data_IF_013563344001
#
_entry.id   IF_013563344001
#
_cell.length_a   1.000
_cell.length_b   1.000
_cell.length_c   1.000
_cell.angle_alpha   90.00
_cell.angle_beta   90.00
_cell.angle_gamma   90.00
#
_symmetry.space_group_name_H-M   'P 1'
#
loop_
_entity.id
_entity.type
_entity.pdbx_description
1 polymer ?
#
# COMPACT_ATOMS: atom_id res chain seq x y z
N UNK A 1 -12.85 9.24 11.96
CA UNK A 1 -14.14 9.20 13.11
C UNK A 1 -14.99 8.26 11.95
N UNK A 2 -15.44 9.18 10.71
CA UNK A 2 -16.06 8.11 10.12
C UNK A 2 -15.40 6.26 9.72
N UNK A 3 -14.66 6.28 9.17
CA UNK A 3 -14.15 4.35 9.29
C UNK A 3 -14.28 3.77 10.61
N UNK A 4 -14.03 4.47 11.61
CA UNK A 4 -14.21 3.94 13.27
C UNK A 4 -16.17 3.27 13.26
N UNK A 5 -16.65 4.43 12.82
CA UNK A 5 -18.52 4.43 12.70
C UNK A 5 -18.83 3.75 11.87
N UNK A 6 -17.80 3.20 10.54
CA UNK A 6 -18.23 2.44 9.44
C UNK A 6 -18.22 1.03 10.24
N UNK A 7 -16.07 0.57 10.33
CA UNK A 7 -16.44 -0.89 11.30
C UNK A 7 -17.59 -1.11 12.24
N UNK A 8 -17.89 -0.36 13.07
CA UNK A 8 -18.37 -0.84 14.18
C UNK A 8 -19.93 -1.32 13.72
N UNK A 9 -20.42 -0.49 12.46
CA UNK A 9 -21.94 -0.44 12.01
C UNK A 9 -21.65 -1.90 11.99
N UNK A 10 -20.59 -2.58 10.53
CA UNK A 10 -20.34 -3.66 10.27
C UNK A 10 -20.44 -4.52 11.06
N UNK A 11 -19.66 -4.27 12.41
CA UNK A 11 -19.31 -5.28 13.78
C UNK A 11 -20.48 -5.50 13.99
N UNK A 12 -21.54 -4.41 14.04
CA UNK A 12 -22.75 -4.95 15.12
C UNK A 12 -24.05 -5.52 14.22
N UNK A 13 -24.02 -5.74 12.74
CA UNK A 13 -24.37 -6.78 12.09
C UNK A 13 -23.99 -7.73 11.79
N UNK A 14 -22.07 -7.96 12.42
CA UNK A 14 -21.74 -9.20 12.42
C UNK A 14 -22.45 -10.02 13.64
N UNK A 15 -21.97 -9.00 14.91
CA UNK A 15 -22.23 -9.65 16.38
C UNK A 15 -23.89 -10.40 16.37
N UNK A 16 -24.89 -9.35 16.19
CA UNK A 16 -26.57 -9.73 16.01
C UNK A 16 -26.74 -10.75 14.96
N UNK A 17 -26.07 -10.94 14.00
CA UNK A 17 -26.45 -12.61 13.17
C UNK A 17 -25.80 -13.37 14.01
N UNK A 18 -24.74 -13.62 14.21
CA UNK A 18 -23.82 -14.72 15.55
C UNK A 18 -25.40 -14.77 16.78
N UNK A 19 -26.03 -14.00 17.25
CA UNK A 19 -26.83 -14.08 18.16
C UNK A 19 -28.18 -15.05 17.47
N UNK A 20 -28.27 -14.61 16.61
CA UNK A 20 -29.71 -15.09 16.03
C UNK A 20 -29.74 -17.14 15.70
N UNK A 21 -28.35 -16.88 15.35
CA UNK A 21 -27.76 -18.63 14.98
C UNK A 21 -27.77 -19.45 16.52
N UNK A 22 -27.58 -19.31 17.43
CA UNK A 22 -27.18 -19.12 18.95
C UNK A 22 -28.51 -19.51 19.42
N UNK A 23 -29.56 -18.94 19.16
CA UNK A 23 -31.00 -19.17 19.54
C UNK A 23 -31.44 -20.13 18.94
N UNK A 24 -31.43 -20.22 17.53
CA UNK A 24 -31.53 -21.89 16.71
C UNK A 24 -31.10 -23.07 17.01
N UNK A 25 -30.28 -23.35 18.03
CA UNK A 25 -29.54 -24.58 18.45
C UNK A 25 -30.14 -25.17 20.08
N UNK A 26 -30.99 -24.18 20.12
CA UNK A 26 -31.17 -24.29 21.93
C UNK A 26 -32.78 -25.26 22.23
N UNK A 27 -32.63 -26.89 21.91
CA UNK A 27 -34.08 -27.37 22.37
C UNK A 27 -33.92 -27.42 24.05
N UNK A 28 -34.66 -27.21 24.70
CA UNK A 28 -34.57 -27.45 26.16
C UNK A 28 -34.74 -28.86 26.64
N UNK A 29 -33.61 -29.75 26.93
CA UNK A 29 -33.78 -30.76 27.59
C UNK A 29 -33.84 -30.53 29.06
N UNK A 30 -34.89 -30.92 29.81
CA UNK A 30 -35.65 -31.19 31.16
C UNK A 30 -34.55 -32.07 31.93
N UNK A 31 -34.70 -30.88 33.25
CA UNK A 31 -34.22 -31.97 34.63
C UNK A 31 -34.18 -32.68 34.85
N UNK A 32 -32.98 -33.35 35.10
CA UNK A 32 -32.29 -34.59 36.06
C UNK A 32 -31.42 -34.40 36.58
N UNK A 33 -31.34 -34.63 37.96
CA UNK A 33 -30.54 -34.71 39.16
C UNK A 33 -29.71 -35.10 39.80
N UNK A 34 -28.28 -35.44 39.24
CA UNK A 34 -27.26 -36.62 40.60
C UNK A 34 -26.03 -35.88 40.34
N UNK A 35 -24.98 -35.59 41.11
CA UNK A 35 -24.05 -35.48 42.16
C UNK A 35 -22.98 -36.53 41.37
N UNK A 36 -21.37 -36.62 41.22
CA UNK A 36 -19.83 -36.80 42.23
C UNK A 36 -19.30 -37.42 41.00
N UNK A 37 -18.39 -36.33 40.77
CA UNK A 37 -16.95 -36.84 41.00
C UNK A 37 -16.31 -37.83 41.83
N UNK A 38 -14.54 -38.09 41.71
CA UNK A 38 -13.80 -37.58 40.84
C UNK A 38 -12.95 -39.20 40.67
N UNK A 39 -11.93 -38.32 39.18
CA UNK A 39 -10.70 -38.63 39.22
C UNK A 39 -10.26 -39.88 38.71
N UNK A 40 -9.13 -39.93 37.63
CA UNK A 40 -7.98 -39.92 37.02
C UNK A 40 -7.41 -40.37 35.92
N UNK A 41 -6.43 -39.21 35.38
CA UNK A 41 -5.64 -39.41 34.38
C UNK A 41 -4.51 -40.43 34.52
N UNK A 42 -3.71 -41.04 34.01
CA UNK A 42 -3.07 -40.13 32.95
C UNK A 42 -2.21 -41.24 31.45
N UNK A 43 -2.15 -40.63 30.71
CA UNK A 43 -0.94 -40.83 29.82
C UNK A 43 -1.29 -41.87 28.37
N UNK A 44 -0.89 -40.38 27.18
CA UNK A 44 0.06 -40.91 25.99
C UNK A 44 -0.10 -41.87 24.97
N UNK A 45 -0.17 -40.53 23.84
CA UNK A 45 0.36 -40.79 22.67
C UNK A 45 -0.38 -42.29 21.54
N UNK A 46 -0.50 -41.56 20.54
CA UNK A 46 0.11 -41.48 19.17
C UNK A 46 -0.81 -42.78 18.03
N UNK A 47 -1.47 -42.19 16.81
CA UNK A 47 -1.66 -42.58 15.56
C UNK A 47 -2.70 -41.98 15.39
N UNK A 48 -2.99 -40.95 14.09
CA UNK A 48 -3.26 -40.96 12.80
C UNK A 48 -4.15 -41.21 12.28
N UNK A 49 -4.47 -40.80 10.85
CA UNK A 49 -5.42 -40.66 10.06
C UNK A 49 -6.64 -39.28 10.28
N UNK A 50 -7.32 -38.61 8.98
CA UNK A 50 -7.59 -39.41 8.11
C UNK A 50 -8.73 -39.33 7.80
N UNK A 51 -9.27 -37.81 6.87
CA UNK A 51 -10.66 -38.28 5.79
C UNK A 51 -12.32 -38.34 7.19
N UNK A 52 -13.21 -37.20 6.44
CA UNK A 52 -13.87 -37.61 6.08
C UNK A 52 -15.08 -36.25 6.21
N UNK A 53 -14.82 -35.14 5.71
CA UNK A 53 -16.11 -33.99 5.29
C UNK A 53 -17.41 -35.49 4.88
N UNK A 54 -18.47 -34.72 6.49
CA UNK A 54 -19.79 -35.23 5.81
C UNK A 54 -20.47 -33.99 4.97
N UNK A 55 -20.44 -34.30 4.19
CA UNK A 55 -21.81 -33.27 3.33
C UNK A 55 -23.45 -33.66 4.42
N UNK A 56 -23.71 -32.69 5.06
CA UNK A 56 -24.79 -32.41 5.13
C UNK A 56 -25.53 -31.47 3.95
N UNK A 57 -26.23 -32.10 3.41
CA UNK A 57 -27.51 -31.68 2.34
C UNK A 57 -28.46 -30.99 3.59
N UNK A 58 -29.02 -30.63 3.28
CA UNK A 58 -29.72 -29.29 4.33
C UNK A 58 -30.57 -28.24 3.31
N UNK A 59 -31.71 -28.76 3.09
CA UNK A 59 -32.63 -27.64 2.19
C UNK A 59 -32.80 -26.28 2.80
N UNK A 60 -32.97 -25.52 1.78
CA UNK A 60 -33.01 -23.84 1.78
C UNK A 60 -33.67 -23.25 3.01
N UNK A 61 -33.52 -22.99 4.01
CA UNK A 61 -33.77 -22.56 5.36
C UNK A 61 -32.76 -21.03 5.77
N UNK A 62 -34.04 -20.00 5.63
CA UNK A 62 -34.16 -18.61 5.78
C UNK A 62 -32.83 -18.54 7.06
N UNK A 63 -32.37 -17.43 6.33
CA UNK A 63 -31.28 -16.60 7.44
C UNK A 63 -29.60 -17.08 7.98
N UNK A 64 -28.95 -17.68 7.05
CA UNK A 64 -27.39 -17.81 7.32
C UNK A 64 -26.85 -16.58 6.98
N UNK A 65 -26.63 -15.53 8.16
CA UNK A 65 -26.26 -13.99 7.54
C UNK A 65 -25.02 -13.84 6.91
N UNK A 66 -24.89 -13.39 6.24
CA UNK A 66 -23.47 -13.74 4.76
C UNK A 66 -22.27 -13.38 5.41
N UNK A 67 -22.06 -11.66 6.23
CA UNK A 67 -20.82 -11.33 6.41
C UNK A 67 -19.56 -11.81 7.41
N UNK A 68 -18.80 -12.11 7.73
CA UNK A 68 -17.79 -13.20 8.48
C UNK A 68 -17.24 -11.96 8.93
N UNK A 69 -16.58 -10.82 8.29
CA UNK A 69 -16.05 -9.74 9.11
C UNK A 69 -15.57 -8.50 8.14
N UNK A 70 -14.89 -7.53 8.87
CA UNK A 70 -14.46 -6.55 8.23
C UNK A 70 -12.70 -5.95 8.29
N UNK A 71 -12.60 -5.69 7.31
CA UNK A 71 -10.71 -5.20 7.35
C UNK A 71 -10.93 -3.84 6.50
N UNK A 72 -9.80 -3.14 7.12
CA UNK A 72 -9.21 -2.17 6.33
C UNK A 72 -8.11 -2.22 5.36
N UNK A 73 -8.13 -2.08 4.35
CA UNK A 73 -7.22 -2.09 2.83
C UNK A 73 -7.17 -0.90 2.38
N UNK A 74 -6.10 -0.68 1.04
CA UNK A 74 -5.59 0.34 0.47
C UNK A 74 -4.33 1.31 1.13
N UNK A 75 -5.03 2.45 0.61
CA UNK A 75 -3.60 3.50 1.20
C UNK A 75 -3.98 3.13 2.64
N UNK A 76 -5.31 3.52 3.52
CA UNK A 76 -4.94 3.86 5.07
C UNK A 76 -4.50 2.74 5.48
N UNK A 77 -4.92 1.60 5.24
CA UNK A 77 -4.34 0.22 6.26
C UNK A 77 -2.80 0.26 6.27
N UNK A 78 -2.25 0.61 4.60
CA UNK A 78 -0.40 1.05 4.76
C UNK A 78 0.13 1.58 5.33
N UNK A 79 -0.91 2.76 5.66
CA UNK A 79 0.09 3.76 6.30
C UNK A 79 0.23 4.76 5.23
N UNK A 80 -0.22 4.86 4.07
CA UNK A 80 0.98 5.62 2.61
C UNK A 80 -0.49 6.79 2.38
N UNK A 81 -1.73 7.23 3.03
CA UNK A 81 -2.19 8.33 2.80
C UNK A 81 -1.37 9.49 2.30
N UNK A 82 -1.81 10.49 1.27
CA UNK A 82 -0.74 11.66 0.97
C UNK A 82 -2.47 12.78 1.66
N UNK A 83 -2.10 13.81 2.00
CA UNK A 83 -2.78 15.22 2.10
C UNK A 83 -4.16 15.67 1.25
N UNK A 84 -4.17 15.11 0.59
CA UNK A 84 -4.94 15.69 -0.81
C UNK A 84 -5.61 14.45 -0.70
N UNK A 85 -5.46 13.15 0.01
CA UNK A 85 -6.97 12.00 -0.41
C UNK A 85 -7.43 11.70 1.01
N UNK A 86 -8.86 11.71 0.56
CA UNK A 86 -10.38 11.69 1.54
C UNK A 86 -10.95 10.31 1.08
N UNK A 87 -10.39 9.34 0.01
CA UNK A 87 -10.46 7.97 0.06
C UNK A 87 -10.27 6.97 1.00
N UNK A 88 -11.26 5.95 1.55
CA UNK A 88 -10.53 5.09 2.42
C UNK A 88 -11.23 3.82 1.66
N UNK A 89 -10.72 2.39 1.71
CA UNK A 89 -11.48 1.25 1.52
C UNK A 89 -11.39 0.22 2.46
N UNK A 90 -12.21 -0.44 2.89
CA UNK A 90 -12.77 -0.99 3.96
C UNK A 90 -13.23 -2.95 2.89
N UNK A 91 -12.80 -3.67 3.13
CA UNK A 91 -13.39 -4.92 3.13
C UNK A 91 -14.28 -6.10 3.43
N UNK A 92 -15.50 -6.04 3.38
CA UNK A 92 -16.30 -7.30 4.08
C UNK A 92 -16.21 -8.45 3.37
N UNK A 93 -16.04 -9.33 4.43
CA UNK A 93 -15.77 -10.57 3.83
C UNK A 93 -17.33 -11.56 4.21
N UNK A 94 -17.86 -12.07 3.14
CA UNK A 94 -18.56 -12.82 3.00
C UNK A 94 -18.52 -14.13 3.20
N UNK A 95 -19.65 -15.04 3.75
CA UNK A 95 -19.38 -16.77 3.68
C UNK A 95 -20.02 -17.24 2.70
N UNK A 96 -20.48 -16.66 1.84
CA UNK A 96 -21.26 -17.06 0.58
C UNK A 96 -21.08 -15.97 -0.62
N UNK A 97 -21.13 -16.08 -1.81
CA UNK A 97 -20.49 -15.57 -3.14
C UNK A 97 -21.30 -13.93 -2.96
N UNK A 98 -21.30 -13.10 -3.13
CA UNK A 98 -22.08 -11.65 -2.40
C UNK A 98 -22.86 -12.08 -3.74
N UNK A 99 -24.47 -11.53 -3.68
CA UNK A 99 -25.42 -11.14 -5.02
C UNK A 99 -25.81 -9.26 -4.55
N UNK A 100 -26.33 -8.98 -5.73
CA UNK A 100 -27.10 -7.68 -5.63
C UNK A 100 -28.30 -7.26 -4.62
N UNK A 101 -28.67 -8.79 -4.51
CA UNK A 101 -29.83 -8.79 -3.23
C UNK A 101 -29.10 -8.40 -2.08
N UNK A 102 -27.82 -9.12 -1.53
CA UNK A 102 -27.30 -8.87 -0.65
C UNK A 102 -26.62 -7.77 0.07
N UNK A 103 -26.32 -7.07 -1.29
CA UNK A 103 -25.90 -5.97 -1.08
C UNK A 103 -26.59 -4.94 -0.91
N UNK A 104 -28.04 -5.18 -1.85
CA UNK A 104 -29.03 -4.19 -0.66
C UNK A 104 -29.55 -4.68 0.48
N UNK A 105 -29.76 -5.77 1.03
CA UNK A 105 -30.10 -5.64 2.19
C UNK A 105 -28.55 -6.01 3.27
N UNK A 106 -27.80 -5.32 2.83
CA UNK A 106 -26.66 -4.75 3.80
C UNK A 106 -26.65 -3.35 4.28
N UNK A 107 -26.83 -2.88 2.69
CA UNK A 107 -26.85 -1.43 2.41
C UNK A 107 -27.98 -0.93 3.68
N UNK A 108 -29.51 -1.57 3.77
CA UNK A 108 -30.74 -1.01 4.28
C UNK A 108 -30.12 -1.22 5.70
N UNK A 109 -29.58 -2.68 6.24
CA UNK A 109 -29.50 -2.97 7.77
C UNK A 109 -28.09 -1.82 8.36
N UNK A 110 -27.18 -1.78 7.45
CA UNK A 110 -26.42 -0.62 7.24
C UNK A 110 -26.43 0.74 7.72
N UNK A 111 -27.69 1.61 6.91
CA UNK A 111 -27.82 2.69 6.96
C UNK A 111 -28.56 2.93 8.59
N UNK A 112 -29.20 1.76 8.75
CA UNK A 112 -29.71 1.68 9.96
C UNK A 112 -29.16 2.06 11.17
N UNK A 113 -27.96 1.01 10.70
CA UNK A 113 -27.06 0.88 12.48
C UNK A 113 -26.35 2.24 12.38
N UNK A 114 -25.77 2.48 11.20
CA UNK A 114 -25.02 3.87 10.93
C UNK A 114 -25.58 4.66 11.92
N UNK A 115 -27.11 5.25 11.58
CA UNK A 115 -27.38 6.22 12.29
C UNK A 115 -27.84 6.45 13.35
N UNK A 116 -28.00 5.23 13.86
CA UNK A 116 -28.22 4.85 15.34
C UNK A 116 -26.79 5.05 16.29
N UNK A 117 -25.67 4.55 15.98
CA UNK A 117 -24.40 5.04 16.55
C UNK A 117 -23.62 6.29 15.91
N UNK A 118 -24.22 6.76 15.01
CA UNK A 118 -23.35 8.14 14.83
C UNK A 118 -24.74 9.23 14.68
N UNK A 119 -25.64 9.14 15.84
CA UNK A 119 -26.98 10.48 15.42
C UNK A 119 -26.47 11.87 15.48
N UNK A 120 -25.21 12.23 15.65
CA UNK A 120 -24.81 13.76 15.59
C UNK A 120 -23.93 13.64 14.28
N UNK A 121 -23.65 13.03 13.19
CA UNK A 121 -22.90 12.91 12.33
C UNK A 121 -23.86 12.74 10.87
N UNK A 122 -23.42 13.70 10.07
CA UNK A 122 -24.63 13.88 8.61
C UNK A 122 -23.71 12.73 7.51
N UNK A 123 -23.55 11.46 7.72
CA UNK A 123 -23.27 10.95 6.33
C UNK A 123 -24.21 10.55 5.34
N UNK A 124 -23.56 10.58 4.29
CA UNK A 124 -24.29 10.44 2.65
C UNK A 124 -23.99 8.83 2.32
N UNK A 125 -24.86 7.91 2.45
CA UNK A 125 -24.73 6.68 2.44
C UNK A 125 -25.33 6.13 0.81
N UNK A 126 -24.75 5.71 -0.12
CA UNK A 126 -24.82 5.49 -1.22
C UNK A 126 -24.60 3.73 -1.51
N UNK A 127 -25.50 3.46 -2.37
CA UNK A 127 -25.05 1.77 -2.69
C UNK A 127 -24.93 1.99 -4.21
N UNK A 128 -23.67 1.36 -4.43
CA UNK A 128 -23.28 0.96 -6.15
C UNK A 128 -23.30 0.04 -6.50
N UNK A 129 -23.94 -0.76 -7.18
CA UNK A 129 -24.06 -2.16 -7.72
C UNK A 129 -23.34 -2.02 -8.41
N UNK A 130 -22.50 -1.29 -9.26
CA UNK A 130 -21.26 -1.61 -10.38
C UNK A 130 -20.03 -1.47 -10.40
N UNK A 131 -20.02 -0.83 -9.29
CA UNK A 131 -18.78 -0.55 -8.25
C UNK A 131 -19.16 -2.23 -6.27
N UNK A 132 -19.83 -2.75 -6.62
CA UNK A 132 -19.87 -3.73 -5.77
C UNK A 132 -19.70 -3.20 -4.41
N UNK A 133 -19.68 -1.86 -4.39
CA UNK A 133 -19.67 -1.38 -2.79
C UNK A 133 -20.79 -0.75 -2.04
N UNK A 134 -20.72 -0.20 -0.83
CA UNK A 134 -21.27 0.93 -0.54
C UNK A 134 -20.05 2.04 -0.08
N UNK A 135 -20.50 3.39 0.07
CA UNK A 135 -20.09 4.35 0.02
C UNK A 135 -20.98 5.38 1.39
N UNK A 136 -19.90 5.62 2.00
CA UNK A 136 -20.23 6.72 3.04
C UNK A 136 -19.42 8.09 2.62
N UNK A 137 -19.56 8.93 2.79
CA UNK A 137 -19.29 10.38 2.61
C UNK A 137 -20.02 11.18 3.89
N UNK A 138 -18.43 11.88 4.14
CA UNK A 138 -18.59 12.98 5.58
C UNK A 138 -19.36 14.22 4.71
N UNK A 139 -20.29 14.79 5.89
CA UNK A 139 -20.73 16.04 4.74
C UNK A 139 -19.89 17.18 4.97
N UNK A 140 -18.93 17.13 5.97
CA UNK A 140 -17.85 18.24 6.32
C UNK A 140 -16.75 18.05 4.97
N UNK A 141 -16.41 19.63 5.41
CA UNK A 141 -15.33 19.75 3.57
C UNK A 141 -13.85 19.78 4.48
N UNK A 142 -13.28 19.31 4.07
CA UNK A 142 -13.10 18.00 2.73
C UNK A 142 -13.74 16.50 3.33
N UNK A 143 -14.79 16.31 2.28
CA UNK A 143 -15.48 14.73 2.27
C UNK A 143 -14.61 13.39 2.44
N UNK A 144 -14.18 13.13 3.47
CA UNK A 144 -14.08 11.58 3.53
C UNK A 144 -14.97 10.88 3.06
N UNK A 145 -14.11 9.96 2.21
CA UNK A 145 -14.94 9.23 1.35
C UNK A 145 -14.75 7.29 1.99
N UNK A 146 -15.68 6.90 2.20
CA UNK A 146 -15.19 5.33 2.83
C UNK A 146 -16.31 4.67 1.86
N UNK A 147 -15.81 3.47 1.07
CA UNK A 147 -16.13 2.46 0.58
C UNK A 147 -15.88 0.96 0.51
N UNK A 148 -16.88 0.73 0.92
CA UNK A 148 -16.99 -0.75 1.54
C UNK A 148 -17.56 -1.47 0.51
N UNK A 149 -16.42 -2.78 0.15
CA UNK A 149 -16.67 -3.52 -0.91
C UNK A 149 -17.06 -4.97 -0.51
N UNK A 150 -17.78 -5.51 -1.20
CA UNK A 150 -18.35 -6.87 -0.33
C UNK A 150 -17.95 -7.96 -1.67
N UNK A 151 -17.23 -8.99 -0.73
CA UNK A 151 -16.28 -10.36 -1.54
C UNK A 151 -16.29 -11.67 -0.77
N UNK A 152 -16.64 -12.69 -1.42
CA UNK A 152 -16.04 -14.09 -0.55
C UNK A 152 -14.90 -14.42 -1.19
N UNK A 153 -14.09 -15.67 -0.33
CA UNK A 153 -13.01 -16.30 -0.53
C UNK A 153 -13.46 -17.38 -1.86
N UNK A 154 -14.91 -18.02 -1.32
CA UNK A 154 -15.03 -19.17 -2.36
C UNK A 154 -15.59 -18.53 -3.53
N UNK A 155 -15.60 -17.06 -4.23
CA UNK A 155 -15.36 -16.89 -5.41
C UNK A 155 -13.98 -17.09 -6.01
N UNK A 156 -12.77 -16.93 -5.02
CA UNK A 156 -11.59 -17.14 -5.68
C UNK A 156 -11.10 -18.55 -6.36
N UNK A 157 -11.52 -19.03 -5.01
CA UNK A 157 -11.59 -21.08 -5.47
C UNK A 157 -12.17 -21.61 -6.04
N UNK A 158 -13.21 -21.38 -6.48
CA UNK A 158 -14.66 -21.81 -7.36
C UNK A 158 -13.66 -21.23 -8.71
N UNK A 159 -12.80 -20.14 -9.03
CA UNK A 159 -12.57 -19.83 -10.28
C UNK A 159 -10.67 -20.39 -10.90
N UNK A 160 -10.34 -20.01 -9.24
CA UNK A 160 -8.97 -20.58 -9.79
C UNK A 160 -8.98 -22.20 -9.48
N UNK A 161 -9.87 -22.76 -8.95
CA UNK A 161 -9.36 -24.39 -8.49
C UNK A 161 -10.50 -25.24 -9.59
N UNK A 162 -10.40 -24.87 -10.77
CA UNK A 162 -11.28 -25.36 -11.75
C UNK A 162 -12.20 -26.08 -12.10
N UNK A 163 -13.31 -25.87 -11.23
CA UNK A 163 -14.18 -25.99 -10.67
C UNK A 163 -15.13 -26.53 -11.97
N UNK A 164 -16.19 -27.16 -12.04
CA UNK A 164 -16.69 -28.15 -13.29
C UNK A 164 -17.48 -26.82 -13.88
N UNK A 165 -17.36 -26.41 -15.10
CA UNK A 165 -18.04 -25.27 -15.89
C UNK A 165 -19.46 -24.52 -15.55
N UNK A 166 -20.40 -25.86 -15.41
CA UNK A 166 -21.68 -25.78 -14.67
C UNK A 166 -22.18 -25.29 -13.70
N UNK A 167 -20.72 -25.90 -12.40
CA UNK A 167 -20.99 -24.80 -11.06
C UNK A 167 -20.95 -23.41 -11.20
N UNK A 168 -19.46 -23.08 -11.89
CA UNK A 168 -18.89 -22.13 -12.23
C UNK A 168 -20.08 -21.08 -12.77
N UNK A 169 -20.71 -21.40 -13.62
CA UNK A 169 -21.74 -21.14 -14.37
C UNK A 169 -23.04 -20.71 -13.56
N UNK A 170 -23.51 -21.46 -12.48
CA UNK A 170 -24.45 -21.10 -11.69
C UNK A 170 -24.27 -20.32 -10.85
N UNK A 171 -23.24 -20.69 -10.31
CA UNK A 171 -22.72 -19.02 -9.21
C UNK A 171 -22.22 -17.78 -9.79
N UNK A 172 -22.36 -17.86 -10.97
CA UNK A 172 -21.55 -17.10 -12.05
C UNK A 172 -23.06 -16.54 -13.12
N UNK A 173 -24.58 -16.13 -12.11
CA UNK A 173 -25.59 -15.93 -12.76
C UNK A 173 -25.42 -14.09 -12.31
N UNK A 174 -26.85 -13.63 -13.18
CA UNK A 174 -26.83 -12.07 -13.22
C UNK A 174 -27.44 -11.44 -11.61
N UNK A 175 -27.39 -12.68 -10.99
CA UNK A 175 -27.16 -11.92 -9.54
C UNK A 175 -26.58 -11.87 -8.88
N UNK A 176 -25.12 -12.49 -9.23
CA UNK A 176 -23.90 -11.82 -8.55
C UNK A 176 -23.35 -10.47 -8.69
N UNK A 177 -22.57 -9.86 -8.04
CA UNK A 177 -21.90 -8.89 -7.91
C UNK A 177 -20.82 -8.77 -9.00
N UNK A 178 -20.27 -7.56 -9.09
CA UNK A 178 -19.73 -7.87 -10.28
C UNK A 178 -18.35 -8.54 -10.12
N UNK A 179 -17.39 -9.76 -10.25
CA UNK A 179 -16.55 -10.68 -10.21
C UNK A 179 -15.35 -9.92 -10.09
N UNK A 180 -14.91 -8.78 -11.01
CA UNK A 180 -13.65 -8.78 -11.12
C UNK A 180 -14.03 -7.43 -9.59
N UNK A 181 -14.62 -6.99 -9.68
CA UNK A 181 -14.51 -6.05 -8.40
C UNK A 181 -14.39 -6.90 -6.90
N UNK A 182 -15.36 -8.02 -6.58
CA UNK A 182 -14.88 -9.06 -5.98
C UNK A 182 -13.80 -9.30 -6.18
N UNK A 183 -12.49 -10.04 -7.17
CA UNK A 183 -11.61 -10.20 -7.04
C UNK A 183 -10.54 -9.21 -6.59
N UNK A 184 -10.65 -8.09 -6.74
CA UNK A 184 -9.50 -7.11 -6.77
C UNK A 184 -9.64 -7.00 -5.08
N UNK A 185 -11.27 -6.56 -4.72
CA UNK A 185 -11.34 -6.58 -2.81
C UNK A 185 -10.54 -7.72 -2.65
N UNK A 186 -10.35 -8.64 -3.04
CA UNK A 186 -9.32 -10.11 -2.12
C UNK A 186 -8.09 -10.02 -2.29
N UNK A 187 -7.77 -9.10 -3.65
CA UNK A 187 -6.28 -9.20 -3.84
C UNK A 187 -5.92 -7.50 -3.42
N UNK A 188 -6.75 -6.86 -2.89
CA UNK A 188 -6.56 -5.72 -1.92
C UNK A 188 -6.06 -6.07 -0.62
N UNK A 189 -7.33 -7.19 0.20
CA UNK A 189 -6.59 -7.87 1.39
C UNK A 189 -5.26 -8.45 1.31
N UNK A 190 -4.97 -9.27 0.59
CA UNK A 190 -3.74 -10.09 0.07
C UNK A 190 -2.66 -9.12 0.04
N UNK A 191 -2.94 -8.07 -0.55
CA UNK A 191 -1.87 -6.88 -0.26
C UNK A 191 -1.51 -5.87 0.57
N UNK A 192 -2.63 -5.75 1.55
CA UNK A 192 -2.67 -5.31 3.08
C UNK A 192 -1.71 -6.16 3.37
N UNK A 193 -2.25 -7.93 3.44
CA UNK A 193 -1.27 -8.24 4.47
C UNK A 193 0.37 -8.64 4.13
N UNK A 194 0.44 -8.75 2.66
CA UNK A 194 1.92 -8.58 2.60
C UNK A 194 2.53 -6.90 2.57
N UNK A 195 2.21 -6.42 2.75
CA UNK A 195 2.84 -4.91 3.17
C UNK A 195 2.93 -5.01 4.66
N UNK A 196 1.74 -4.80 5.45
CA UNK A 196 2.08 -5.29 7.04
C UNK A 196 3.36 -6.61 7.04
N UNK A 197 3.12 -7.55 6.12
CA UNK A 197 4.62 -8.28 6.41
C UNK A 197 5.92 -7.68 6.59
N UNK A 198 5.75 -6.83 5.39
CA UNK A 198 6.94 -6.63 4.59
C UNK A 198 7.53 -4.87 4.74
N UNK A 199 6.94 -4.07 4.07
CA UNK A 199 7.73 -2.73 3.80
C UNK A 199 6.77 -1.97 4.72
N UNK A 200 6.14 -2.57 5.68
CA UNK A 200 5.44 -1.29 7.29
C UNK A 200 6.26 -1.58 7.89
N UNK A 201 7.06 -2.73 8.01
CA UNK A 201 8.54 -2.48 9.40
C UNK A 201 9.79 -1.66 8.89
N UNK A 202 9.51 -0.94 7.33
CA UNK A 202 11.02 -0.52 7.37
C UNK A 202 10.20 0.85 7.24
N UNK A 203 10.56 1.45 7.88
CA UNK A 203 10.29 3.02 8.06
C UNK A 203 10.44 4.36 6.75
N UNK A 204 11.89 3.59 5.79
CA UNK A 204 12.50 4.61 4.71
C UNK A 204 11.29 3.80 3.69
N UNK A 205 11.18 2.63 3.70
CA UNK A 205 10.65 1.95 2.73
C UNK A 205 9.00 2.96 2.72
N UNK A 206 8.38 2.92 3.74
CA UNK A 206 7.11 3.44 3.99
C UNK A 206 7.16 4.80 3.64
N UNK A 207 8.08 5.65 4.04
CA UNK A 207 8.30 7.39 3.56
C UNK A 207 8.70 7.44 1.89
N UNK A 208 9.51 6.42 1.68
CA UNK A 208 10.40 6.67 -0.38
C UNK A 208 9.02 6.52 -1.20
N UNK A 209 7.89 5.18 -0.24
CA UNK A 209 6.89 5.10 -1.02
C UNK A 209 5.35 6.43 -0.87
N UNK A 210 5.59 7.18 0.03
CA UNK A 210 4.92 8.08 -0.09
C UNK A 210 5.28 9.41 -0.75
N UNK A 211 6.73 9.80 -0.86
CA UNK A 211 7.17 10.41 -2.13
C UNK A 211 7.08 9.82 -3.63
N UNK A 212 7.12 8.83 -3.59
CA UNK A 212 7.10 8.33 -5.20
C UNK A 212 5.65 8.02 -5.39
N UNK A 213 4.97 8.14 -4.50
CA UNK A 213 3.50 8.38 -5.14
C UNK A 213 3.01 9.77 -5.47
N UNK A 214 3.37 10.99 -4.37
CA UNK A 214 3.51 12.11 -4.87
C UNK A 214 3.57 12.83 -5.96
N UNK A 215 5.47 11.90 -6.57
CA UNK A 215 5.86 11.89 -7.57
C UNK A 215 4.89 11.50 -8.97
N UNK A 216 4.29 10.24 -8.55
CA UNK A 216 3.23 9.85 -9.73
C UNK A 216 2.28 10.86 -10.23
N UNK A 217 2.03 11.72 -8.95
CA UNK A 217 0.32 12.47 -9.29
C UNK A 217 0.96 13.89 -9.75
N UNK A 218 2.19 14.26 -9.36
CA UNK A 218 2.67 15.40 -9.65
C UNK A 218 3.37 15.19 -11.06
N UNK A 219 3.62 14.39 -11.39
CA UNK A 219 4.42 14.27 -12.66
C UNK A 219 3.78 12.80 -13.69
N UNK A 220 3.16 13.14 -14.86
CA UNK A 220 2.05 12.13 -15.83
C UNK A 220 3.26 11.53 -16.29
N UNK A 221 4.55 11.74 -16.42
CA UNK A 221 5.37 10.22 -17.27
C UNK A 221 5.55 9.38 -16.01
N UNK A 222 5.17 9.70 -14.49
CA UNK A 222 5.48 8.56 -13.65
C UNK A 222 3.79 7.99 -13.27
N UNK A 223 3.06 8.53 -13.50
CA UNK A 223 1.75 8.34 -13.42
C UNK A 223 1.21 6.56 -13.97
N UNK A 224 2.01 5.65 -15.16
CA UNK A 224 1.43 4.52 -15.43
C UNK A 224 2.11 3.80 -14.36
N UNK A 225 2.99 3.75 -13.61
CA UNK A 225 3.46 2.97 -12.20
C UNK A 225 1.87 2.70 -11.54
N UNK A 226 1.44 2.06 -11.23
CA UNK A 226 0.77 1.71 -10.42
C UNK A 226 1.46 1.94 -8.70
N UNK A 227 -0.13 1.89 -8.07
CA UNK A 227 0.60 2.09 -6.58
C UNK A 227 0.80 0.48 -6.22
N UNK A 228 0.27 -0.37 -6.81
CA UNK A 228 0.75 -1.57 -5.90
C UNK A 228 2.46 -2.37 -6.53
N UNK A 229 2.61 -1.48 -8.48
CA UNK A 229 3.81 -1.79 -8.65
C UNK A 229 5.05 -0.99 -7.68
N UNK A 230 4.76 0.00 -7.43
CA UNK A 230 5.76 1.27 -7.11
C UNK A 230 6.21 0.58 -5.28
N UNK A 231 4.06 0.00 -4.65
CA UNK A 231 4.90 -0.70 -3.70
C UNK A 231 6.12 -2.04 -3.22
N UNK A 232 5.50 -2.98 -4.75
CA UNK A 232 6.93 -4.10 -4.76
C UNK A 232 8.38 -3.53 -5.17
N UNK A 233 8.39 -2.49 -6.26
CA UNK A 233 9.73 -1.86 -6.42
C UNK A 233 10.62 -1.81 -5.21
N UNK A 234 9.25 -0.83 -4.61
CA UNK A 234 10.14 -0.63 -3.25
C UNK A 234 10.94 -1.55 -2.54
N UNK A 235 10.34 -2.88 -2.26
CA UNK A 235 9.89 -3.40 -1.64
C UNK A 235 11.39 -4.44 -1.85
N UNK A 236 11.72 -4.89 -3.37
CA UNK A 236 12.47 -5.29 -3.71
C UNK A 236 13.97 -4.91 -3.78
N UNK A 237 13.62 -3.30 -3.81
CA UNK A 237 15.03 -2.62 -4.08
C UNK A 237 15.73 -2.05 -2.55
N UNK A 238 14.42 -1.79 -1.55
CA UNK A 238 15.09 -1.26 -0.54
C UNK A 238 15.07 -2.47 0.78
N UNK A 239 13.71 -3.18 0.39
CA UNK A 239 13.98 -4.54 1.49
C UNK A 239 14.13 -4.33 2.75
N UNK A 240 14.61 -4.59 3.71
CA UNK A 240 14.73 -4.70 5.23
C UNK A 240 16.48 -4.30 5.46
N UNK A 241 17.00 -3.76 4.36
CA UNK A 241 17.52 -2.69 4.65
C UNK A 241 17.87 -1.31 5.38
N UNK A 242 18.44 -1.23 6.42
CA UNK A 242 18.49 0.19 7.51
C UNK A 242 18.58 1.26 6.64
N UNK A 243 18.65 1.08 4.98
CA UNK A 243 18.92 2.91 4.34
C UNK A 243 18.07 4.08 5.15
N UNK A 244 18.79 5.12 5.11
CA UNK A 244 18.06 6.27 5.28
C UNK A 244 17.05 6.45 4.61
N UNK A 245 16.46 7.34 4.60
CA UNK A 245 14.88 7.49 3.24
C UNK A 245 15.38 8.28 2.12
N UNK A 246 17.02 9.49 2.37
CA UNK A 246 17.26 9.79 1.17
C UNK A 246 18.21 9.02 0.51
N UNK A 247 18.75 7.56 0.86
CA UNK A 247 19.15 6.72 0.56
C UNK A 247 18.64 6.04 -0.12
N UNK A 248 17.42 5.05 0.71
CA UNK A 248 16.48 4.40 -0.31
C UNK A 248 15.92 4.77 -1.40
N UNK A 249 15.50 6.20 -1.06
CA UNK A 249 15.14 7.02 -2.66
C UNK A 249 15.88 6.90 -3.83
N UNK A 250 17.17 7.27 -3.24
CA UNK A 250 18.24 6.86 -4.39
C UNK A 250 18.54 5.80 -5.00
N UNK A 251 18.67 4.32 -4.56
CA UNK A 251 18.44 3.06 -4.91
C UNK A 251 17.37 2.53 -5.66
N UNK A 252 15.91 2.98 -5.22
CA UNK A 252 15.07 2.98 -6.00
C UNK A 252 15.03 3.35 -7.60
N UNK A 253 15.41 4.86 -7.30
CA UNK A 253 15.96 5.56 -8.65
C UNK A 253 16.63 5.01 -9.39
N UNK A 254 18.26 4.80 -8.93
CA UNK A 254 18.88 3.81 -9.91
C UNK A 254 18.73 2.70 -10.24
N UNK A 255 17.58 1.63 -9.52
CA UNK A 255 16.78 0.39 -10.21
C UNK A 255 16.63 0.87 -11.28
N UNK A 256 15.58 1.95 -11.21
CA UNK A 256 14.13 2.45 -12.79
C UNK A 256 15.52 2.88 -13.50
N UNK A 257 16.57 3.96 -13.18
CA UNK A 257 17.10 4.57 -13.99
C UNK A 257 18.12 3.27 -14.95
N UNK A 258 18.43 2.17 -14.24
CA UNK A 258 19.47 0.94 -14.80
C UNK A 258 18.09 -0.25 -15.70
N UNK A 259 17.10 0.21 -15.34
CA UNK A 259 16.17 -0.11 -16.63
C UNK A 259 15.24 -1.37 -15.93
N UNK A 260 15.05 -1.62 -14.69
CA UNK A 260 14.39 -2.29 -14.25
C UNK A 260 12.79 -2.89 -14.98
N UNK A 261 12.71 -1.50 -15.35
CA UNK A 261 11.39 -1.57 -16.44
C UNK A 261 11.49 -1.89 -17.38
N UNK A 262 12.39 -1.84 -18.42
CA UNK A 262 12.85 -1.97 -19.37
C UNK A 262 12.61 -3.58 -19.90
N UNK A 263 12.08 -3.75 -21.18
CA UNK A 263 12.32 -5.07 -21.65
C UNK A 263 13.22 -6.07 -21.92
N UNK A 264 13.29 -7.06 -21.06
CA UNK A 264 14.21 -8.19 -20.96
C UNK A 264 14.71 -8.10 -19.64
N UNK A 265 14.05 -7.23 -18.55
CA UNK A 265 14.46 -7.32 -17.48
C UNK A 265 13.36 -7.94 -16.48
N UNK A 266 14.01 -8.41 -15.32
CA UNK A 266 13.48 -9.50 -14.76
C UNK A 266 12.25 -9.39 -14.35
N UNK A 267 11.64 -7.90 -14.64
CA UNK A 267 10.05 -7.57 -14.19
C UNK A 267 10.28 -6.95 -12.44
N UNK A 268 8.83 -7.18 -12.31
CA UNK A 268 8.29 -6.83 -11.14
C UNK A 268 7.19 -7.95 -10.74
N UNK A 269 7.72 -8.82 -9.85
CA UNK A 269 6.50 -10.40 -9.80
C UNK A 269 5.46 -9.89 -8.50
N UNK A 270 4.35 -9.94 -9.04
CA UNK A 270 3.58 -9.90 -7.83
C UNK A 270 3.45 -11.09 -6.83
N UNK A 271 3.78 -11.05 -5.55
CA UNK A 271 3.88 -12.03 -4.50
C UNK A 271 2.84 -13.00 -3.88
N UNK A 272 1.70 -11.73 -4.31
CA UNK A 272 -0.19 -12.21 -3.44
C UNK A 272 -0.61 -12.86 -5.02
N UNK A 273 0.06 -13.11 -6.26
CA UNK A 273 -0.49 -13.62 -7.08
C UNK A 273 -0.25 -15.28 -6.71
N UNK A 274 -1.02 -15.89 -7.16
CA UNK A 274 -0.11 -18.08 -7.28
C UNK A 274 0.26 -17.79 -8.86
N UNK A 275 -0.11 -17.78 -9.30
CA UNK A 275 0.69 -17.36 -10.80
C UNK A 275 1.67 -16.52 -11.28
N UNK A 276 2.96 -16.64 -11.80
CA UNK A 276 3.48 -15.57 -11.81
C UNK A 276 3.18 -14.17 -13.09
N UNK A 277 2.87 -13.46 -11.84
CA UNK A 277 2.17 -12.08 -12.35
C UNK A 277 3.23 -11.04 -12.33
N UNK A 278 3.17 -10.22 -13.40
CA UNK A 278 4.04 -8.60 -13.66
C UNK A 278 3.18 -7.91 -13.16
N UNK A 279 3.33 -6.69 -11.96
CA UNK A 279 2.71 -6.15 -11.72
C UNK A 279 2.75 -4.93 -12.63
N UNK A 280 3.80 -4.52 -13.29
CA UNK A 280 4.34 -3.31 -14.20
C UNK A 280 3.42 -3.83 -15.67
N UNK A 281 2.82 -5.22 -16.03
CA UNK A 281 1.82 -5.83 -17.28
C UNK A 281 1.62 -4.52 -18.43
N UNK A 282 0.87 -3.93 -17.41
CA UNK A 282 0.13 -2.90 -18.25
C UNK A 282 0.98 -1.69 -18.73
N UNK A 283 2.68 -1.62 -18.42
CA UNK A 283 2.58 -0.34 -18.51
C UNK A 283 4.07 -0.36 -20.21
N UNK A 284 3.21 0.43 -21.14
CA UNK A 284 3.79 0.33 -22.55
C UNK A 284 5.19 0.61 -22.34
N UNK A 285 5.73 0.14 -23.51
CA UNK A 285 7.23 -0.20 -23.87
C UNK A 285 7.46 1.36 -23.89
N UNK A 286 7.31 2.43 -24.29
CA UNK A 286 7.21 3.93 -24.34
C UNK A 286 7.48 4.49 -23.14
N UNK A 287 5.94 4.21 -22.29
CA UNK A 287 6.10 4.37 -20.89
C UNK A 287 7.15 4.13 -20.11
N UNK A 288 7.73 2.62 -20.04
CA UNK A 288 8.91 2.11 -19.53
C UNK A 288 10.23 2.55 -19.65
N UNK A 289 10.37 3.16 -21.18
CA UNK A 289 11.37 4.66 -21.47
C UNK A 289 11.29 5.59 -21.02
N UNK A 290 9.94 6.38 -21.39
CA UNK A 290 9.95 7.27 -20.26
C UNK A 290 10.01 7.37 -19.17
N UNK A 291 9.72 6.94 -18.27
CA UNK A 291 9.77 6.33 -17.04
C UNK A 291 11.41 6.65 -16.48
N UNK A 292 12.08 5.77 -16.94
CA UNK A 292 13.69 5.25 -17.08
C UNK A 292 14.31 6.32 -17.25
N UNK A 293 13.91 7.42 -18.67
CA UNK A 293 14.66 8.31 -19.10
C UNK A 293 14.84 9.39 -17.99
N UNK A 294 13.33 9.35 -17.41
CA UNK A 294 12.80 10.45 -16.33
C UNK A 294 13.66 10.38 -14.84
N UNK A 295 13.74 9.16 -14.67
CA UNK A 295 14.82 8.48 -12.80
C UNK A 295 16.60 9.15 -13.53
N UNK A 296 16.58 8.57 -14.69
CA UNK A 296 17.78 9.13 -14.89
C UNK A 296 18.19 10.11 -14.69
N UNK A 297 17.40 11.28 -15.09
CA UNK A 297 17.41 12.58 -15.36
C UNK A 297 17.40 13.28 -13.59
N UNK A 298 16.47 12.72 -12.75
CA UNK A 298 16.40 12.70 -11.19
C UNK A 298 17.25 12.51 -10.43
N UNK A 299 18.64 11.22 -10.95
CA UNK A 299 19.67 11.22 -10.00
C UNK A 299 20.55 11.85 -10.46
N UNK A 300 20.39 12.53 -11.48
CA UNK A 300 21.37 13.61 -11.77
C UNK A 300 21.52 14.71 -11.31
N UNK A 301 19.83 15.08 -10.64
CA UNK A 301 19.83 16.01 -9.82
C UNK A 301 19.93 16.08 -8.58
N UNK A 302 19.65 15.29 -8.34
CA UNK A 302 19.85 14.60 -6.64
C UNK A 302 21.68 13.97 -6.16
N UNK A 303 21.78 13.90 -7.57
CA UNK A 303 23.87 14.24 -7.59
C UNK A 303 24.60 15.34 -7.59
N UNK A 304 24.00 16.36 -8.38
CA UNK A 304 24.37 18.09 -8.04
C UNK A 304 23.60 18.46 -7.11
N UNK A 305 22.63 18.09 -6.18
CA UNK A 305 22.05 18.48 -5.18
C UNK A 305 21.11 18.99 -5.01
N UNK A 306 20.61 19.00 -6.32
CA UNK A 306 18.94 19.58 -6.86
C UNK A 306 17.84 18.44 -6.72
N UNK A 307 17.83 17.97 -5.41
CA UNK A 307 16.76 17.11 -4.97
C UNK A 307 15.64 17.57 -5.17
N UNK A 308 15.38 18.99 -4.46
CA UNK A 308 13.91 19.92 -4.38
C UNK A 308 13.73 19.83 -5.72
N UNK A 309 14.15 19.98 -6.80
CA UNK A 309 13.26 19.93 -7.98
C UNK A 309 12.87 19.03 -8.15
N UNK A 310 13.26 17.72 -7.94
CA UNK A 310 12.75 15.74 -8.28
C UNK A 310 11.54 15.73 -7.14
N UNK A 311 11.52 16.34 -5.66
CA UNK A 311 10.74 16.67 -5.07
C UNK A 311 9.45 17.40 -5.22
N UNK A 312 9.45 18.77 -6.17
CA UNK A 312 8.65 19.36 -6.44
C UNK A 312 8.55 20.58 -5.35
N UNK A 313 9.53 20.82 -4.79
CA UNK A 313 9.73 21.63 -4.05
C UNK A 313 10.86 23.25 -4.21
N UNK A 314 10.74 24.01 -3.30
CA UNK A 314 11.73 24.91 -2.96
C UNK A 314 13.06 24.53 -2.48
N UNK A 315 14.13 25.13 -2.83
CA UNK A 315 15.30 24.73 -1.73
C UNK A 315 15.54 25.12 -0.63
N UNK A 316 15.95 24.22 0.26
CA UNK A 316 15.63 24.40 1.62
C UNK A 316 16.94 25.51 2.09
N UNK A 317 16.46 26.34 2.66
CA UNK A 317 18.34 27.30 2.53
C UNK A 317 18.73 26.79 4.06
N UNK A 318 20.36 26.65 3.25
CA UNK A 318 21.04 26.52 4.23
C UNK A 318 20.99 26.79 5.67
N UNK A 319 21.22 25.60 6.61
CA UNK A 319 21.29 26.15 8.30
C UNK A 319 22.08 27.09 8.12
N UNK A 320 21.41 28.37 9.11
CA UNK A 320 22.23 29.43 9.24
C UNK A 320 23.07 29.30 11.21
N UNK A 321 24.10 28.42 10.06
CA UNK A 321 24.83 28.26 11.66
C UNK A 321 25.96 27.31 11.22
N UNK A 322 26.71 27.32 10.29
CA UNK A 322 27.68 26.38 9.92
C UNK A 322 29.09 26.25 10.73
N UNK A 323 29.30 25.00 11.78
CA UNK A 323 30.51 25.09 12.27
C UNK A 323 31.59 25.27 11.35
N UNK A 324 32.37 25.82 11.47
CA UNK A 324 33.93 26.36 11.21
C UNK A 324 34.47 26.10 9.62
N UNK A 325 34.65 27.17 9.29
CA UNK A 325 35.10 27.05 7.73
C UNK A 325 36.00 26.34 7.60
N UNK A 326 36.65 25.51 8.54
CA UNK A 326 37.91 24.84 8.59
C UNK A 326 37.83 23.18 7.50
N UNK A 327 36.66 22.55 7.90
CA UNK A 327 36.01 21.48 7.16
C UNK A 327 35.56 21.63 6.16
N UNK A 328 34.89 22.28 5.01
CA UNK A 328 34.79 22.50 3.61
C UNK A 328 35.58 22.33 2.99
N UNK A 329 37.00 22.47 3.09
CA UNK A 329 37.89 22.02 2.08
C UNK A 329 38.27 20.68 1.95
N UNK A 330 37.36 19.59 2.39
CA UNK A 330 37.34 18.34 2.54
C UNK A 330 36.65 17.07 1.35
N UNK A 331 35.43 18.55 1.15
CA UNK A 331 34.35 17.93 0.43
C UNK A 331 34.31 18.43 -1.12
N UNK A 332 35.72 19.20 -1.51
CA UNK A 332 35.66 19.57 -2.81
C UNK A 332 37.00 19.05 -3.17
N UNK A 333 37.73 17.85 -3.25
CA UNK A 333 38.94 17.46 -3.84
C UNK A 333 37.60 16.30 -4.49
N UNK A 334 38.20 17.04 -5.46
CA UNK A 334 38.07 16.53 -7.66
C UNK A 334 38.51 15.02 -7.34
N UNK A 335 37.72 14.48 -7.64
CA UNK A 335 38.28 13.11 -7.88
C UNK A 335 39.81 13.21 -9.09
N UNK A 336 40.80 13.37 -8.46
CA UNK A 336 41.90 13.03 -9.66
C UNK A 336 41.53 12.06 -9.90
N UNK A 337 41.80 12.90 -11.77
CA UNK A 337 41.54 11.75 -12.81
C UNK A 337 42.55 11.00 -12.55
N UNK A 338 43.01 9.32 -12.35
CA UNK A 338 43.91 8.43 -12.11
C UNK A 338 44.40 8.40 -13.73
N UNK A 339 45.22 9.38 -14.10
CA UNK A 339 46.04 8.75 -15.83
C UNK A 339 47.41 8.30 -15.49
N UNK A 340 47.78 7.37 -15.26
CA UNK A 340 48.93 6.15 -15.40
C UNK A 340 49.83 6.85 -16.49
N UNK A 341 50.77 7.51 -15.84
CA UNK A 341 52.21 7.47 -16.74
C UNK A 341 53.35 8.17 -16.36
N UNK A 342 53.95 7.22 -15.58
CA UNK A 342 55.84 7.77 -15.82
C UNK A 342 56.51 8.87 -14.86
N UNK A 343 57.44 8.45 -13.85
CA UNK A 343 58.50 8.91 -14.12
C UNK A 343 58.93 10.34 -12.81
N UNK A 344 60.00 10.13 -11.96
CA UNK A 344 60.59 10.99 -10.91
C UNK A 344 60.58 12.53 -11.48
N UNK A 345 60.47 13.36 -10.34
CA UNK A 345 61.97 13.39 -9.60
C UNK A 345 61.66 14.48 -8.80
N UNK A 346 63.16 14.52 -7.66
CA UNK A 346 62.89 15.53 -6.40
C UNK A 346 62.78 17.17 -7.02
N UNK A 347 62.18 17.91 -5.86
CA UNK A 347 63.01 19.25 -5.47
C UNK A 347 62.70 19.79 -4.03
N UNK A 348 63.12 20.04 -3.24
CA UNK A 348 62.86 20.71 -2.00
C UNK A 348 62.73 21.99 -1.90
N UNK A 349 61.93 22.21 -0.42
CA UNK A 349 62.07 23.68 -0.14
C UNK A 349 61.91 24.77 -1.17
N UNK A 350 60.98 25.75 -0.16
CA UNK A 350 60.70 27.13 -0.46
C UNK A 350 59.81 27.95 0.50
N UNK A 351 59.86 27.83 1.75
CA UNK A 351 59.07 28.63 2.90
C UNK A 351 59.66 30.21 2.83
N UNK A 352 58.45 30.70 2.83
CA UNK A 352 58.30 32.27 1.69
C UNK A 352 57.21 33.37 2.99
N UNK A 353 57.49 33.66 4.23
CA UNK A 353 56.80 34.59 4.55
C UNK A 353 56.36 36.05 4.55
N UNK A 354 55.17 36.23 4.00
CA UNK A 354 55.25 37.81 4.62
C UNK A 354 56.17 39.04 4.23
N UNK A 355 55.65 40.18 3.06
CA UNK A 355 55.77 41.27 3.66
C UNK A 355 54.72 42.00 3.27
N UNK A 356 54.10 43.40 3.92
CA UNK A 356 52.68 43.92 3.14
C UNK A 356 53.58 45.37 2.97
N UNK A 357 53.10 46.09 2.40
CA UNK A 357 52.82 47.79 2.59
C UNK A 357 52.48 48.28 0.74
N UNK A 358 50.98 48.67 0.66
CA UNK A 358 50.63 50.30 0.92
C UNK A 358 51.21 50.67 -1.27
N UNK A 359 50.12 50.97 -2.23
CA UNK A 359 50.07 52.01 -2.83
C UNK A 359 48.45 51.98 -3.82
N UNK A 360 47.79 53.38 -2.88
CA UNK A 360 46.38 53.87 -3.30
C UNK A 360 46.53 54.12 -5.44
N UNK A 361 45.43 53.81 -5.64
CA UNK A 361 45.03 54.78 -6.59
C UNK A 361 43.71 53.88 -7.30
N UNK A 362 43.30 54.91 -7.50
CA UNK A 362 41.66 54.72 -7.91
C UNK A 362 41.62 55.18 -9.26
N UNK A 363 40.77 54.42 -10.16
CA UNK A 363 40.39 54.74 -11.15
C UNK A 363 38.86 54.39 -11.34
N UNK A 364 37.71 54.70 -10.90
CA UNK A 364 36.61 54.85 -11.21
C UNK A 364 36.57 55.12 -13.23
N UNK A 365 35.73 53.85 -13.45
CA UNK A 365 35.53 53.77 -14.86
C UNK A 365 33.80 53.47 -15.31
N UNK A 366 32.83 54.26 -14.75
CA UNK A 366 31.59 53.95 -15.00
C UNK A 366 31.23 54.25 -16.76
N UNK A 367 30.09 53.33 -17.06
CA UNK A 367 29.51 53.32 -18.81
C UNK A 367 29.51 52.54 -19.36
N UNK A 368 28.54 52.06 -20.26
CA UNK A 368 27.14 52.65 -19.76
C UNK A 368 26.19 51.28 -20.58
N UNK A 369 24.89 51.25 -20.33
CA UNK A 369 24.09 50.60 -21.50
C UNK A 369 23.98 50.81 -22.37
N UNK A 370 24.07 49.56 -23.83
CA UNK A 370 22.80 49.73 -24.40
C UNK A 370 22.80 47.75 -24.70
#
# INVERSE_FOLDING_TARGET
>A
KVVSHCEKAVKILIDQSQSEHNKGDKDPKAQGNAKKEPAATPNAAVKKEGEADKADTGKPGDKDWIITGIVRVGILAKGLMLADENTVELVALCGEIPTKQLLAQVYNSFSGQLKTMAPEENYNVTLDMSEACITVATSAEPAIVVNITLTSRILRDMLLGGGDGATVAMAVNQETLDQAKCLEALAQLRRAKWFQARPANNHSSVLVIRILRDLCHRNPTWSPLSQWALELLVDKVVGCVGFSVAEALRKVLEAIAGGVLLPGSAGIFDPCEREPTDATANISIQQRADITASAQHALRLMAFRQIHKVLGMAPIPPPRGGPNRHNMQRFNRKRRRDTSAGENNDSEAGDGKKDKKEGETDVTMETAAK
#
